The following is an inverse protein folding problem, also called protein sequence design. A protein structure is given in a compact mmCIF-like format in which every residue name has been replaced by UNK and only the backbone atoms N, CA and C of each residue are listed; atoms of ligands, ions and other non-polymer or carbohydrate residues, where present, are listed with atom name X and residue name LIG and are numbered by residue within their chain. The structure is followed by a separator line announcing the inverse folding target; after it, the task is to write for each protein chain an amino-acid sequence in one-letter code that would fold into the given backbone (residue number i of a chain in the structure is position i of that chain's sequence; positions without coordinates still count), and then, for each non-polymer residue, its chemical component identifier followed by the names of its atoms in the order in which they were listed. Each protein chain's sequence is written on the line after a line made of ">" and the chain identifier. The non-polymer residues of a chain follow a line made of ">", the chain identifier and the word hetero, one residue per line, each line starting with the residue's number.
data_IF_027054644382
#
_entry.id   IF_027054644382
#
_cell.length_a   1.000
_cell.length_b   1.000
_cell.length_c   1.000
_cell.angle_alpha   90.00
_cell.angle_beta   90.00
_cell.angle_gamma   90.00
#
_symmetry.space_group_name_H-M   'P 1'
#
loop_
_entity.id
_entity.type
_entity.pdbx_description
1 polymer ?
#
# COMPACT_ATOMS: atom_id res chain seq x y z
N UNK A 1 -37.30 -21.14 -0.59
CA UNK A 1 -35.83 -21.59 -1.34
C UNK A 1 -35.10 -22.87 -1.13
N UNK A 2 -35.18 -23.58 -1.71
CA UNK A 2 -34.86 -25.12 -0.76
C UNK A 2 -33.53 -25.06 -1.24
N UNK A 3 -33.27 -25.73 -0.05
CA UNK A 3 -32.01 -25.84 0.73
C UNK A 3 -31.73 -27.05 0.78
N UNK A 4 -30.04 -27.44 0.06
CA UNK A 4 -29.47 -28.90 -0.59
C UNK A 4 -28.41 -28.99 0.19
N UNK A 5 -28.23 -30.70 0.90
CA UNK A 5 -27.35 -30.73 1.89
C UNK A 5 -26.71 -31.33 0.55
N UNK A 6 -25.18 -30.98 0.74
CA UNK A 6 -24.20 -31.78 -0.02
C UNK A 6 -23.72 -33.19 0.70
N UNK A 7 -23.60 -33.72 -0.41
CA UNK A 7 -23.67 -34.85 -0.85
C UNK A 7 -24.65 -35.38 -1.50
N UNK A 8 -26.01 -34.60 -1.45
CA UNK A 8 -27.28 -34.77 -1.95
C UNK A 8 -26.86 -35.18 -3.32
N UNK A 9 -27.95 -36.08 -4.31
CA UNK A 9 -28.45 -36.14 -5.53
C UNK A 9 -29.08 -35.34 -6.01
N UNK A 10 -28.32 -34.11 -6.83
CA UNK A 10 -29.55 -33.07 -7.21
C UNK A 10 -29.65 -32.87 -8.78
N UNK A 11 -30.64 -32.65 -9.38
CA UNK A 11 -30.84 -32.45 -11.19
C UNK A 11 -30.09 -30.96 -11.21
N UNK A 12 -29.54 -30.99 -12.33
CA UNK A 12 -28.45 -29.99 -13.01
C UNK A 12 -29.01 -28.59 -12.94
N UNK A 13 -28.15 -27.53 -12.74
CA UNK A 13 -28.17 -26.32 -12.51
C UNK A 13 -27.24 -26.03 -11.68
N UNK A 14 -27.20 -24.82 -10.87
CA UNK A 14 -26.54 -23.66 -10.41
C UNK A 14 -27.12 -23.80 -9.08
N UNK A 15 -25.49 -23.81 -8.37
CA UNK A 15 -25.61 -24.25 -6.83
C UNK A 15 -24.52 -23.49 -5.79
N UNK A 16 -25.45 -22.47 -5.34
CA UNK A 16 -24.62 -21.49 -4.47
C UNK A 16 -24.52 -21.82 -2.83
N UNK A 17 -22.96 -21.94 -2.66
CA UNK A 17 -22.63 -22.28 -1.11
C UNK A 17 -22.42 -20.82 -0.51
N UNK A 18 -23.38 -20.16 0.09
CA UNK A 18 -22.64 -18.85 0.76
C UNK A 18 -21.76 -19.58 2.09
N UNK A 19 -21.28 -20.22 2.79
CA UNK A 19 -20.57 -20.39 3.12
C UNK A 19 -18.79 -20.48 3.12
N UNK A 20 -18.85 -21.06 1.33
CA UNK A 20 -17.87 -21.15 0.67
C UNK A 20 -17.91 -19.90 -0.22
N UNK A 21 -18.71 -19.03 -0.61
CA UNK A 21 -18.75 -17.74 -1.61
C UNK A 21 -18.34 -18.74 -2.64
N UNK A 22 -18.84 -19.90 -3.28
CA UNK A 22 -18.92 -20.78 -4.51
C UNK A 22 -19.95 -21.11 -4.75
N UNK A 23 -19.84 -20.92 -6.35
CA UNK A 23 -21.14 -21.46 -7.49
C UNK A 23 -20.57 -22.89 -7.63
N UNK A 24 -21.08 -24.20 -7.33
CA UNK A 24 -21.22 -25.47 -7.75
C UNK A 24 -21.94 -25.41 -9.51
N UNK A 25 -21.13 -25.68 -10.29
CA UNK A 25 -22.08 -25.91 -11.81
C UNK A 25 -22.42 -27.53 -12.10
N UNK A 26 -23.92 -28.25 -11.88
CA UNK A 26 -24.38 -29.62 -11.82
C UNK A 26 -24.51 -29.89 -13.28
N UNK A 27 -24.12 -31.08 -13.86
CA UNK A 27 -24.52 -31.56 -15.31
C UNK A 27 -25.82 -31.34 -15.95
N UNK A 28 -26.60 -31.21 -16.54
CA UNK A 28 -28.16 -31.30 -16.96
C UNK A 28 -28.52 -33.05 -16.04
N UNK A 29 -27.72 -33.82 -16.71
CA UNK A 29 -27.94 -35.29 -16.25
C UNK A 29 -28.18 -35.19 -14.61
N UNK A 30 -27.68 -34.40 -13.92
CA UNK A 30 -27.58 -33.95 -12.13
C UNK A 30 -26.42 -34.70 -11.58
N UNK A 31 -26.33 -34.74 -10.52
CA UNK A 31 -24.51 -35.02 -9.98
C UNK A 31 -25.20 -34.60 -8.29
N UNK A 32 -23.53 -34.97 -7.50
CA UNK A 32 -23.58 -35.22 -6.17
C UNK A 32 -23.33 -34.17 -5.82
N UNK A 33 -23.75 -33.25 -5.32
CA UNK A 33 -23.07 -31.87 -4.74
C UNK A 33 -21.90 -32.09 -4.00
N UNK A 34 -20.82 -31.21 -3.99
CA UNK A 34 -19.57 -31.69 -3.05
C UNK A 34 -19.43 -31.25 -1.55
N UNK A 35 -18.83 -32.09 -0.59
CA UNK A 35 -18.46 -31.85 0.23
C UNK A 35 -19.95 -32.27 1.91
N UNK A 36 -19.74 -32.79 2.55
CA UNK A 36 -20.85 -33.77 3.37
C UNK A 36 -21.31 -32.72 4.38
N UNK A 37 -22.56 -32.18 4.11
CA UNK A 37 -23.61 -31.52 5.10
C UNK A 37 -23.04 -29.92 5.07
N UNK A 38 -22.71 -29.71 3.65
CA UNK A 38 -22.40 -28.34 3.03
C UNK A 38 -24.07 -28.07 2.86
N UNK A 39 -23.95 -26.44 3.08
CA UNK A 39 -25.12 -26.03 2.47
C UNK A 39 -25.34 -25.17 1.57
N UNK A 40 -26.62 -25.53 0.55
CA UNK A 40 -26.44 -25.21 -1.26
C UNK A 40 -27.94 -24.42 -1.31
N UNK A 41 -28.16 -23.41 -1.86
CA UNK A 41 -29.27 -22.65 -2.37
C UNK A 41 -28.64 -23.03 -4.02
N UNK A 42 -30.23 -23.51 -4.69
CA UNK A 42 -30.43 -23.48 -5.97
C UNK A 42 -30.47 -21.91 -6.81
N UNK A 43 -29.54 -21.59 -7.47
CA UNK A 43 -29.74 -20.38 -8.05
C UNK A 43 -30.33 -20.50 -9.53
N UNK A 44 -31.44 -19.77 -9.79
CA UNK A 44 -32.03 -19.83 -10.72
C UNK A 44 -31.72 -19.29 -11.99
N UNK A 45 -31.45 -19.67 -12.98
CA UNK A 45 -30.73 -19.28 -14.76
C UNK A 45 -31.25 -17.81 -14.54
N UNK A 46 -32.65 -17.14 -14.18
CA UNK A 46 -32.50 -16.13 -14.91
C UNK A 46 -32.16 -14.80 -14.25
N UNK A 47 -32.36 -14.93 -12.54
CA UNK A 47 -31.55 -14.43 -11.63
C UNK A 47 -30.19 -13.80 -12.32
N UNK A 48 -29.28 -14.87 -12.86
CA UNK A 48 -28.23 -14.35 -13.20
C UNK A 48 -27.96 -13.26 -14.17
N UNK A 49 -28.94 -13.38 -15.24
CA UNK A 49 -29.08 -12.27 -15.98
C UNK A 49 -29.54 -10.62 -15.92
N UNK A 50 -29.85 -10.76 -14.42
CA UNK A 50 -30.15 -9.34 -13.70
C UNK A 50 -28.76 -9.18 -12.81
N UNK A 51 -28.41 -10.34 -12.21
CA UNK A 51 -27.20 -10.16 -11.33
C UNK A 51 -26.25 -9.60 -11.96
N UNK A 52 -25.69 -9.92 -12.74
CA UNK A 52 -24.62 -9.76 -13.90
C UNK A 52 -24.44 -7.97 -14.14
N UNK A 53 -25.49 -7.39 -14.86
CA UNK A 53 -25.83 -5.96 -15.29
C UNK A 53 -26.09 -5.21 -13.94
N UNK A 54 -27.16 -5.81 -13.35
CA UNK A 54 -26.74 -5.31 -12.05
C UNK A 54 -25.81 -4.71 -11.15
N UNK A 55 -24.45 -5.81 -11.16
CA UNK A 55 -23.18 -5.91 -10.46
C UNK A 55 -22.58 -4.84 -11.21
N UNK A 56 -22.21 -5.12 -12.67
CA UNK A 56 -21.69 -3.60 -13.41
C UNK A 56 -22.52 -2.63 -13.23
N UNK A 57 -23.57 -2.37 -13.17
CA UNK A 57 -23.76 -0.92 -13.16
C UNK A 57 -23.63 -0.32 -11.30
N UNK A 58 -23.90 -1.37 -10.65
CA UNK A 58 -23.21 -0.71 -9.21
C UNK A 58 -21.55 -0.43 -9.01
N UNK A 59 -21.04 -1.31 -10.27
CA UNK A 59 -19.50 -1.27 -9.97
C UNK A 59 -19.10 0.48 -10.85
N UNK A 60 -19.91 0.59 -11.90
CA UNK A 60 -19.83 1.95 -12.71
C UNK A 60 -20.12 3.12 -11.66
N UNK A 61 -21.37 2.86 -10.67
CA UNK A 61 -21.90 4.44 -9.60
C UNK A 61 -20.91 4.26 -8.79
N UNK A 62 -19.93 3.48 -8.03
CA UNK A 62 -19.39 3.12 -6.76
C UNK A 62 -17.92 3.63 -7.38
N UNK A 63 -17.29 3.60 -8.86
CA UNK A 63 -16.08 3.80 -8.85
C UNK A 63 -15.79 5.16 -8.74
N UNK A 64 -16.40 6.15 -9.17
CA UNK A 64 -16.11 7.33 -9.13
C UNK A 64 -16.30 7.54 -7.03
N UNK A 65 -16.80 7.17 -6.90
CA UNK A 65 -16.84 7.15 -5.47
C UNK A 65 -15.37 6.78 -4.68
N UNK A 66 -14.79 5.63 -5.11
CA UNK A 66 -14.14 4.77 -4.39
C UNK A 66 -12.93 5.61 -4.92
N UNK A 67 -12.37 6.48 -5.61
CA UNK A 67 -11.17 7.86 -5.93
C UNK A 67 -11.71 8.11 -4.94
N UNK A 68 -12.38 9.29 -4.67
CA UNK A 68 -12.39 10.13 -3.74
C UNK A 68 -12.50 9.40 -2.11
N UNK A 69 -12.87 8.25 -1.91
CA UNK A 69 -12.32 7.41 -0.46
C UNK A 69 -11.72 7.22 -0.26
N UNK A 70 -10.85 6.73 -1.49
CA UNK A 70 -9.25 6.49 -1.48
C UNK A 70 -8.28 7.63 -0.91
N UNK A 71 -8.30 8.66 -1.77
CA UNK A 71 -8.14 10.13 -1.62
C UNK A 71 -8.35 10.71 -0.37
N UNK A 72 -9.03 10.60 0.42
CA UNK A 72 -9.90 11.47 1.62
C UNK A 72 -8.87 9.88 2.76
N UNK A 73 -9.05 8.86 2.67
CA UNK A 73 -8.19 7.69 3.71
C UNK A 73 -6.91 7.96 2.92
N UNK A 74 -6.04 8.39 2.09
CA UNK A 74 -4.88 8.59 2.08
C UNK A 74 -4.71 9.92 2.94
N UNK A 75 -5.50 10.90 2.62
CA UNK A 75 -5.03 12.35 3.14
C UNK A 75 -5.14 12.18 5.02
N UNK A 76 -6.26 11.22 5.22
CA UNK A 76 -6.42 11.20 6.80
C UNK A 76 -5.27 10.27 7.40
N UNK A 77 -4.70 9.54 6.41
CA UNK A 77 -3.60 8.16 6.51
C UNK A 77 -2.22 9.19 6.88
N UNK A 78 -2.23 10.19 6.18
CA UNK A 78 -1.33 11.17 5.97
C UNK A 78 -0.96 11.80 7.18
N UNK A 79 -2.15 12.87 7.37
CA UNK A 79 -2.44 13.34 8.42
C UNK A 79 -2.00 12.97 9.85
N UNK A 80 -2.61 11.50 9.94
CA UNK A 80 -2.28 10.82 11.51
C UNK A 80 -1.19 9.76 11.60
N UNK A 81 -0.50 9.65 10.02
CA UNK A 81 0.40 8.95 9.97
C UNK A 81 2.20 10.39 10.87
N UNK A 82 1.65 11.24 10.02
CA UNK A 82 2.41 12.38 10.06
C UNK A 82 2.32 13.23 11.83
N UNK A 83 1.14 13.01 12.42
CA UNK A 83 1.03 13.28 13.90
C UNK A 83 1.67 11.94 15.13
N UNK A 84 1.83 11.06 14.48
CA UNK A 84 2.02 9.62 15.10
C UNK A 84 3.93 10.04 14.94
N UNK A 85 4.02 10.28 13.90
CA UNK A 85 5.49 10.49 13.12
C UNK A 85 6.32 11.65 13.60
N UNK A 86 5.20 12.69 14.14
CA UNK A 86 5.64 14.29 14.68
C UNK A 86 5.69 13.46 16.28
N UNK A 87 5.11 12.90 16.72
CA UNK A 87 4.87 12.74 18.34
C UNK A 87 6.63 11.71 18.68
N UNK A 88 6.67 10.50 17.14
CA UNK A 88 7.23 10.15 17.40
C UNK A 88 8.75 10.37 17.40
N UNK A 89 8.68 11.82 16.69
CA UNK A 89 10.32 12.64 16.83
C UNK A 89 10.28 13.39 17.87
N UNK A 90 9.52 13.83 18.57
CA UNK A 90 9.43 14.37 19.85
C UNK A 90 9.91 13.50 20.81
N UNK A 91 9.35 11.96 20.51
CA UNK A 91 9.70 11.18 21.82
C UNK A 91 10.96 10.77 21.15
N UNK A 92 11.44 10.55 19.93
CA UNK A 92 13.01 10.76 19.42
C UNK A 92 14.26 11.84 19.69
N UNK A 93 13.69 12.50 20.10
CA UNK A 93 14.64 13.74 21.01
C UNK A 93 14.64 13.11 22.30
N UNK A 94 14.09 12.52 22.86
CA UNK A 94 14.08 11.75 24.17
C UNK A 94 15.02 10.35 24.25
N UNK A 95 15.01 9.39 23.05
CA UNK A 95 15.23 8.31 23.16
C UNK A 95 16.10 8.17 21.68
N UNK A 96 17.72 7.72 21.74
CA UNK A 96 18.28 7.60 20.77
C UNK A 96 17.60 6.61 19.79
N UNK A 97 17.03 6.86 18.38
CA UNK A 97 16.39 6.41 17.47
C UNK A 97 17.10 4.82 16.78
N UNK A 98 16.60 4.14 16.62
CA UNK A 98 16.98 2.75 16.23
C UNK A 98 16.31 2.70 14.91
N UNK A 99 16.46 2.70 13.62
CA UNK A 99 16.44 3.21 12.38
C UNK A 99 16.91 1.89 11.64
N UNK A 100 15.63 0.29 11.59
CA UNK A 100 16.17 -0.62 10.89
C UNK A 100 15.69 -0.59 9.77
N UNK A 101 16.19 -1.11 8.45
CA UNK A 101 15.36 -1.02 7.28
C UNK A 101 15.90 0.62 6.36
N UNK A 102 16.13 1.37 6.64
CA UNK A 102 16.21 2.82 5.92
C UNK A 102 17.53 2.29 4.77
N UNK A 103 17.50 2.45 3.58
CA UNK A 103 18.40 2.37 2.87
C UNK A 103 19.01 4.19 2.57
N UNK A 104 19.58 4.49 2.32
CA UNK A 104 20.35 5.61 1.85
C UNK A 104 20.90 5.71 0.57
N UNK A 105 19.79 5.71 -0.54
CA UNK A 105 20.19 5.75 -1.54
C UNK A 105 20.25 7.00 -2.15
N UNK A 106 19.83 8.09 -1.54
CA UNK A 106 20.54 9.22 -2.31
C UNK A 106 21.13 9.78 -1.16
N UNK A 107 22.53 9.64 -2.11
CA UNK A 107 23.67 10.01 -1.50
C UNK A 107 23.56 11.36 -1.21
N UNK A 108 24.25 11.66 -0.39
CA UNK A 108 23.95 13.58 0.27
C UNK A 108 23.86 14.42 -0.40
N UNK A 109 22.80 15.23 -0.50
CA UNK A 109 22.93 16.27 -1.84
C UNK A 109 23.74 17.70 -1.05
N UNK A 110 25.49 17.31 -1.39
CA UNK A 110 26.35 17.96 -0.80
C UNK A 110 27.88 17.23 -1.33
N UNK A 111 27.82 16.41 -2.08
CA UNK A 111 29.30 15.95 -1.92
C UNK A 111 29.34 15.79 -3.62
N UNK A 112 28.81 16.20 -4.61
CA UNK A 112 28.84 15.89 -5.79
C UNK A 112 29.35 17.60 -6.29
N UNK A 113 30.46 18.63 -6.01
CA UNK A 113 31.63 19.34 -6.89
C UNK A 113 32.67 19.28 -6.18
N UNK A 114 33.52 18.66 -6.67
CA UNK A 114 35.22 17.92 -6.75
C UNK A 114 35.09 18.67 -8.33
N UNK A 115 35.27 20.12 -8.90
CA UNK A 115 36.05 20.69 -9.61
C UNK A 115 36.93 21.92 -9.36
N UNK A 116 38.17 21.21 -9.33
CA UNK A 116 39.08 22.64 -9.08
C UNK A 116 39.45 23.57 -9.97
N UNK A 117 39.70 24.91 -10.01
CA UNK A 117 40.53 25.69 -8.42
C UNK A 117 40.16 27.10 -9.10
N UNK A 118 40.06 27.86 -8.71
CA UNK A 118 39.50 29.78 -8.23
C UNK A 118 38.56 30.33 -8.28
N UNK A 119 38.18 30.24 -6.76
CA UNK A 119 37.78 31.61 -6.46
C UNK A 119 38.15 31.84 -4.54
N UNK A 120 38.97 32.60 -4.41
CA UNK A 120 39.03 33.39 -3.40
C UNK A 120 39.84 33.01 -2.40
N UNK A 121 40.73 33.74 -1.76
CA UNK A 121 41.29 33.51 -0.68
C UNK A 121 40.98 33.76 1.10
N UNK A 122 40.64 32.24 1.26
CA UNK A 122 39.91 32.09 2.76
C UNK A 122 40.10 33.05 3.61
N UNK A 123 39.89 33.94 4.45
CA UNK A 123 40.55 34.47 5.53
C UNK A 123 41.72 33.54 6.40
N UNK A 124 41.59 32.67 7.06
CA UNK A 124 42.70 31.73 7.23
C UNK A 124 44.00 31.75 6.39
N UNK A 125 43.86 31.88 5.29
CA UNK A 125 44.90 31.62 3.98
C UNK A 125 45.68 33.39 4.61
N UNK A 126 44.96 34.39 4.50
CA UNK A 126 45.55 35.72 5.26
C UNK A 126 46.53 35.62 6.27
N UNK A 127 45.39 35.36 7.61
CA UNK A 127 46.08 34.47 8.85
C UNK A 127 47.52 34.01 8.41
N UNK A 128 47.74 32.83 8.10
CA UNK A 128 48.87 32.30 8.04
C UNK A 128 49.72 32.80 7.53
N UNK A 129 49.16 33.78 5.99
CA UNK A 129 50.61 34.65 5.38
C UNK A 129 50.95 35.32 6.49
N UNK A 130 50.23 36.35 7.13
CA UNK A 130 50.76 37.37 8.05
C UNK A 130 51.34 36.84 9.54
N UNK A 131 51.69 35.35 9.46
CA UNK A 131 52.36 34.30 10.42
C UNK A 131 53.18 34.13 10.17
N UNK A 132 53.64 33.84 9.10
CA UNK A 132 54.62 33.48 8.61
C UNK A 132 55.21 34.86 8.08
N UNK A 133 54.93 35.88 7.53
CA UNK A 133 55.69 37.08 7.92
C UNK A 133 56.24 37.84 8.49
N UNK A 134 55.82 37.39 9.77
CA UNK A 134 56.10 37.66 11.22
C UNK A 134 57.56 36.69 11.41
N UNK A 135 57.39 35.45 11.36
CA UNK A 135 58.64 34.51 11.70
C UNK A 135 59.51 34.91 10.80
N UNK A 136 59.39 35.36 9.92
CA UNK A 136 60.93 35.30 8.40
C UNK A 136 61.26 36.97 8.61
N UNK A 137 60.79 37.32 9.69
CA UNK A 137 61.18 38.77 10.19
C UNK A 137 62.08 38.88 10.99
N UNK A 138 61.93 37.62 12.22
CA UNK A 138 63.33 37.47 13.31
C UNK A 138 63.81 36.59 12.75
N UNK A 139 64.53 36.34 11.54
CA UNK A 139 65.84 35.68 11.43
C UNK A 139 66.62 36.21 10.51
#
# INVERSE_FOLDING_TARGET
>A
MAKYTGGANVKGGYYWNPRAWAVEVVPSEGGRLPGSGARFVKVPFPLLLVVVPVLGALFLMFMPVIGFALLVHAVVKKVTGGVKEGAADLAATVHPGWRPGEAHFTGKPGEEEEKAPGAAPTKELKALEDEIARKRGDE
#
